data_IF_088069058217
#
_entry.id   IF_088069058217
#
_cell.length_a   1.000
_cell.length_b   1.000
_cell.length_c   1.000
_cell.angle_alpha   90.00
_cell.angle_beta   90.00
_cell.angle_gamma   90.00
#
_symmetry.space_group_name_H-M   'P 1'
#
loop_
_entity.id
_entity.type
_entity.pdbx_description
1 polymer ?
#
# COMPACT_ATOMS: atom_id res chain seq x y z
N UNK A 1 -33.40 30.95 -14.82
CA UNK A 1 -32.52 32.51 -14.16
C UNK A 1 -32.16 31.53 -12.61
N UNK A 2 -30.45 31.52 -13.07
CA UNK A 2 -29.17 31.28 -12.16
C UNK A 2 -29.47 31.65 -10.97
N UNK A 3 -29.56 31.34 -10.03
CA UNK A 3 -30.19 32.46 -8.40
C UNK A 3 -28.59 32.69 -8.18
N UNK A 4 -27.81 34.07 -8.26
CA UNK A 4 -26.39 34.98 -8.28
C UNK A 4 -26.42 34.55 -6.62
N UNK A 5 -25.48 33.52 -5.99
CA UNK A 5 -24.76 33.44 -4.79
C UNK A 5 -23.93 34.33 -4.60
N UNK A 6 -23.89 34.74 -3.33
CA UNK A 6 -22.44 35.96 -3.43
C UNK A 6 -21.66 35.47 -2.80
N UNK A 7 -20.13 35.50 -3.47
CA UNK A 7 -19.19 34.96 -2.39
C UNK A 7 -19.30 33.44 -2.15
N UNK A 8 -19.92 32.49 -3.33
CA UNK A 8 -20.24 31.48 -3.71
C UNK A 8 -18.77 31.02 -4.46
N UNK A 9 -18.21 30.24 -4.38
CA UNK A 9 -16.79 29.95 -5.35
C UNK A 9 -16.84 28.18 -5.79
N UNK A 10 -16.36 27.45 -6.65
CA UNK A 10 -16.03 25.99 -7.23
C UNK A 10 -15.11 25.74 -6.81
N UNK A 11 -15.02 24.60 -6.36
CA UNK A 11 -13.51 24.03 -6.18
C UNK A 11 -13.48 22.21 -6.49
N UNK A 12 -12.78 21.91 -7.69
CA UNK A 12 -12.80 20.69 -8.30
C UNK A 12 -11.91 19.51 -7.63
N UNK A 13 -12.33 18.79 -6.73
CA UNK A 13 -11.46 17.93 -6.36
C UNK A 13 -11.25 16.89 -7.38
N UNK A 14 -9.30 16.63 -7.10
CA UNK A 14 -8.48 15.60 -7.57
C UNK A 14 -9.34 14.71 -8.32
N UNK A 15 -10.28 13.96 -7.95
CA UNK A 15 -11.43 12.70 -8.49
C UNK A 15 -12.72 13.36 -9.39
N UNK A 16 -12.53 14.76 -9.90
CA UNK A 16 -13.25 15.04 -10.55
C UNK A 16 -15.05 16.21 -10.19
N UNK A 17 -14.84 15.93 -8.43
CA UNK A 17 -16.13 16.67 -8.09
C UNK A 17 -16.17 17.87 -7.69
N UNK A 18 -17.07 18.62 -8.05
CA UNK A 18 -17.42 20.05 -7.96
C UNK A 18 -18.03 19.68 -6.82
N UNK A 19 -17.48 20.89 -5.93
CA UNK A 19 -17.32 21.41 -4.59
C UNK A 19 -17.96 22.66 -4.34
N UNK A 20 -18.56 22.90 -3.74
CA UNK A 20 -19.13 24.68 -3.71
C UNK A 20 -18.34 25.49 -2.00
N UNK A 21 -18.29 26.23 -1.64
CA UNK A 21 -17.59 26.84 -0.86
C UNK A 21 -18.18 28.31 -0.93
N UNK A 22 -18.52 28.76 0.45
CA UNK A 22 -18.65 30.17 0.90
C UNK A 22 -17.01 31.09 0.85
N UNK A 23 -16.68 31.73 0.69
CA UNK A 23 -15.39 32.80 0.36
C UNK A 23 -15.63 34.19 0.54
N UNK A 24 -15.57 34.45 1.86
CA UNK A 24 -15.43 36.62 2.15
C UNK A 24 -14.08 36.58 2.82
N UNK A 25 -13.18 37.53 2.43
CA UNK A 25 -12.31 38.18 3.18
C UNK A 25 -12.54 38.73 4.41
N UNK A 26 -11.55 37.99 5.05
CA UNK A 26 -11.36 38.21 6.48
C UNK A 26 -12.44 36.60 7.44
N UNK A 27 -13.02 36.36 6.58
CA UNK A 27 -13.88 34.79 6.90
C UNK A 27 -12.51 33.89 7.06
N UNK A 28 -12.91 32.24 7.26
CA UNK A 28 -12.21 31.31 6.57
C UNK A 28 -13.62 30.76 5.28
N UNK A 29 -12.78 30.03 4.24
CA UNK A 29 -13.01 29.68 3.73
C UNK A 29 -14.43 28.10 4.20
N UNK A 30 -15.50 28.10 3.46
CA UNK A 30 -16.76 27.26 4.66
C UNK A 30 -16.68 26.65 3.48
N UNK A 31 -17.38 24.97 3.78
CA UNK A 31 -18.09 24.40 2.74
C UNK A 31 -19.29 24.69 2.57
N UNK A 32 -19.62 24.78 1.35
CA UNK A 32 -21.40 24.68 1.03
C UNK A 32 -21.92 23.10 1.07
N UNK A 33 -22.58 22.41 1.61
CA UNK A 33 -22.91 21.06 1.29
C UNK A 33 -24.33 20.98 0.01
N UNK A 34 -24.19 20.05 -0.76
CA UNK A 34 -25.67 19.79 -1.44
C UNK A 34 -25.82 20.62 -2.77
N UNK A 35 -26.48 20.49 -3.56
CA UNK A 35 -26.39 21.01 -5.00
C UNK A 35 -26.85 22.52 -4.55
N UNK A 36 -26.61 23.73 -5.35
CA UNK A 36 -27.35 25.26 -5.32
C UNK A 36 -28.70 25.04 -4.98
N UNK A 37 -28.98 26.06 -3.55
CA UNK A 37 -30.55 26.34 -3.52
C UNK A 37 -31.26 25.00 -2.88
N UNK A 38 -30.48 23.58 -2.66
CA UNK A 38 -30.53 22.97 -1.88
C UNK A 38 -30.93 23.29 0.08
N UNK A 39 -31.80 22.57 0.58
CA UNK A 39 -31.94 22.80 1.86
C UNK A 39 -30.61 23.53 3.21
N UNK A 40 -29.63 22.16 2.91
CA UNK A 40 -28.33 22.21 2.72
C UNK A 40 -27.55 23.27 2.78
N UNK A 41 -27.82 23.61 1.43
CA UNK A 41 -26.81 24.51 1.04
C UNK A 41 -27.15 25.85 1.28
N UNK A 42 -28.72 26.03 1.49
CA UNK A 42 -29.26 27.46 1.87
C UNK A 42 -28.64 27.90 3.46
N UNK A 43 -28.80 26.43 4.49
CA UNK A 43 -28.87 26.84 5.37
C UNK A 43 -27.26 27.23 6.12
N UNK A 44 -26.20 26.69 5.34
CA UNK A 44 -24.81 26.99 5.18
C UNK A 44 -24.39 27.94 4.82
N UNK A 45 -25.50 28.58 4.01
CA UNK A 45 -25.04 29.82 2.89
C UNK A 45 -25.62 30.88 4.03
N UNK A 46 -26.65 30.80 4.58
CA UNK A 46 -27.30 32.10 5.48
C UNK A 46 -26.32 31.93 6.86
N UNK A 47 -26.08 30.75 7.46
CA UNK A 47 -24.69 30.80 8.19
C UNK A 47 -23.39 31.39 8.03
N UNK A 48 -23.43 31.14 7.16
CA UNK A 48 -21.81 31.75 6.95
C UNK A 48 -21.94 33.34 6.31
N UNK A 49 -23.16 33.55 5.89
CA UNK A 49 -23.44 35.32 5.03
C UNK A 49 -23.35 36.05 7.21
N UNK A 50 -23.96 35.62 7.47
CA UNK A 50 -24.22 36.09 9.14
C UNK A 50 -23.05 35.88 9.74
N UNK A 51 -22.04 35.32 9.38
CA UNK A 51 -20.48 35.14 10.10
C UNK A 51 -20.54 34.25 11.15
N UNK A 52 -21.92 33.55 11.20
CA UNK A 52 -22.07 32.32 12.11
C UNK A 52 -20.92 31.09 11.59
N UNK A 53 -19.57 31.24 11.32
CA UNK A 53 -18.81 30.04 11.08
C UNK A 53 -19.33 28.87 11.82
N UNK A 54 -20.21 28.28 10.90
CA UNK A 54 -20.80 26.67 11.26
C UNK A 54 -19.64 26.06 10.86
N UNK A 55 -18.08 25.86 11.56
CA UNK A 55 -18.14 24.88 11.97
C UNK A 55 -19.07 23.51 12.18
N UNK A 56 -19.61 23.46 10.65
CA UNK A 56 -19.97 21.86 10.44
C UNK A 56 -18.53 21.17 10.76
N UNK A 57 -17.97 20.91 12.05
CA UNK A 57 -17.76 19.99 12.79
C UNK A 57 -18.80 18.83 12.42
N UNK A 58 -18.36 18.16 11.63
CA UNK A 58 -19.31 16.82 11.74
C UNK A 58 -19.65 16.39 13.02
N UNK A 59 -20.77 16.83 13.63
CA UNK A 59 -21.24 16.22 14.45
C UNK A 59 -20.57 14.75 14.88
N UNK A 60 -19.36 14.27 15.75
CA UNK A 60 -19.05 13.29 16.28
C UNK A 60 -20.10 12.46 16.26
N UNK A 61 -21.13 11.72 15.73
CA UNK A 61 -22.53 11.24 16.15
C UNK A 61 -22.38 11.23 17.72
N UNK A 62 -22.98 11.43 18.74
CA UNK A 62 -22.68 10.83 19.97
C UNK A 62 -22.34 9.74 19.92
N UNK A 63 -21.35 9.04 20.72
CA UNK A 63 -20.81 7.78 20.46
C UNK A 63 -22.28 6.47 21.14
N UNK A 64 -23.45 6.23 20.92
CA UNK A 64 -24.14 5.27 21.10
C UNK A 64 -24.01 3.98 22.00
N UNK A 65 -24.05 4.07 23.36
CA UNK A 65 -23.12 3.03 23.67
C UNK A 65 -24.08 1.26 23.36
N UNK A 66 -22.95 0.44 23.22
CA UNK A 66 -23.02 -0.66 22.90
C UNK A 66 -23.42 -0.74 21.02
N UNK A 67 -22.94 0.63 20.91
CA UNK A 67 -22.44 0.51 18.90
C UNK A 67 -21.13 0.17 18.38
N UNK A 68 -21.16 -0.52 17.35
CA UNK A 68 -19.84 -0.99 16.65
C UNK A 68 -18.95 0.04 16.74
N UNK A 69 -19.44 1.52 16.34
CA UNK A 69 -18.44 2.77 16.75
C UNK A 69 -17.57 2.72 17.87
N UNK A 70 -18.34 2.38 18.82
CA UNK A 70 -18.08 2.53 20.68
C UNK A 70 -17.11 1.10 20.66
N UNK A 71 -17.04 0.19 20.01
CA UNK A 71 -16.59 -1.24 20.48
C UNK A 71 -14.92 -0.63 19.69
N UNK A 72 -14.75 -0.37 18.14
CA UNK A 72 -13.58 0.39 17.34
C UNK A 72 -13.26 1.05 18.24
N UNK A 73 -13.74 2.32 19.17
CA UNK A 73 -13.03 3.15 19.75
C UNK A 73 -12.16 2.49 20.92
N UNK A 74 -12.98 1.16 21.79
CA UNK A 74 -12.24 0.80 22.54
C UNK A 74 -11.23 0.13 22.23
N UNK A 75 -11.46 -1.00 20.86
CA UNK A 75 -10.02 -1.28 20.18
C UNK A 75 -8.83 -0.79 20.10
N UNK A 76 -9.03 0.82 19.60
CA UNK A 76 -8.39 1.37 19.34
C UNK A 76 -7.88 2.41 20.24
N UNK A 77 -8.10 2.25 21.26
CA UNK A 77 -7.64 2.69 22.89
C UNK A 77 -6.62 1.72 23.83
N UNK A 78 -6.78 -0.01 23.15
CA UNK A 78 -6.50 -0.66 23.66
C UNK A 78 -4.96 -1.17 23.54
N UNK A 79 -4.38 -2.02 23.99
CA UNK A 79 -2.81 -2.70 24.21
C UNK A 79 -2.54 -3.28 22.81
N UNK A 80 -3.60 -4.06 22.42
CA UNK A 80 -3.32 -5.08 21.25
C UNK A 80 -3.61 -3.73 20.14
N UNK A 81 -4.19 -2.83 20.08
CA UNK A 81 -3.76 -1.83 18.79
C UNK A 81 -2.38 -1.40 19.01
N UNK A 82 -2.40 -0.63 20.55
CA UNK A 82 -1.51 0.16 20.21
C UNK A 82 0.45 -0.45 20.23
N UNK A 83 0.29 -1.11 20.54
CA UNK A 83 1.43 -2.41 20.33
C UNK A 83 1.60 -2.65 19.02
N UNK A 84 0.70 -2.73 17.91
CA UNK A 84 0.96 -2.65 16.18
C UNK A 84 1.66 -1.82 15.66
N UNK A 85 2.51 -1.97 14.64
CA UNK A 85 3.11 -0.88 13.72
C UNK A 85 1.86 0.52 13.17
N UNK A 86 2.52 1.76 13.66
CA UNK A 86 1.56 2.57 12.73
C UNK A 86 0.94 2.31 11.27
N UNK A 87 1.32 1.55 10.31
CA UNK A 87 1.02 1.22 9.35
C UNK A 87 -0.25 0.47 9.36
N UNK A 88 0.18 -0.47 10.33
CA UNK A 88 -1.03 -1.38 10.63
C UNK A 88 -2.22 -0.72 11.53
N UNK A 89 -1.82 0.32 12.41
CA UNK A 89 -2.79 0.96 12.54
C UNK A 89 -3.64 1.66 11.63
N UNK A 90 -3.43 2.39 10.84
CA UNK A 90 -4.09 3.32 10.23
C UNK A 90 -4.89 2.49 9.16
N UNK A 91 -4.42 1.48 8.63
CA UNK A 91 -5.12 0.62 7.79
C UNK A 91 -6.12 -0.10 8.31
N UNK A 92 -5.82 -1.12 9.83
CA UNK A 92 -6.91 -1.29 10.58
C UNK A 92 -8.08 -0.15 10.32
N UNK A 93 -7.96 1.14 11.03
CA UNK A 93 -8.76 1.81 11.11
C UNK A 93 -9.55 2.38 10.50
N UNK A 94 -8.98 2.48 9.11
CA UNK A 94 -9.54 3.09 7.77
C UNK A 94 -10.41 1.86 7.27
N UNK A 95 -10.25 0.39 7.55
CA UNK A 95 -10.77 -0.22 7.17
C UNK A 95 -12.45 -0.44 8.21
N UNK A 96 -12.12 -0.01 9.73
CA UNK A 96 -13.03 -0.04 10.27
C UNK A 96 -13.98 0.75 10.31
N UNK A 97 -13.30 2.16 10.00
CA UNK A 97 -14.50 3.25 10.22
C UNK A 97 -15.00 3.43 8.43
N UNK A 98 -14.36 2.09 7.65
CA UNK A 98 -15.38 2.46 6.41
C UNK A 98 -16.37 1.50 6.97
N UNK A 99 -15.82 0.92 7.65
CA UNK A 99 -16.78 -0.59 7.60
C UNK A 99 -18.27 -0.03 8.57
N UNK A 100 -18.27 1.11 9.35
CA UNK A 100 -18.77 1.86 10.14
C UNK A 100 -19.65 2.94 9.58
N UNK A 101 -19.42 3.49 8.56
CA UNK A 101 -20.07 4.21 7.62
C UNK A 101 -20.76 3.37 6.72
N UNK A 102 -20.60 2.29 6.04
CA UNK A 102 -21.40 1.71 5.24
C UNK A 102 -22.55 1.09 6.01
N UNK A 103 -24.03 1.60 5.06
CA UNK A 103 -25.23 1.70 6.16
C UNK A 103 -25.48 1.96 7.47
N UNK A 104 -24.75 2.75 8.08
CA UNK A 104 -24.71 2.87 9.36
C UNK A 104 -24.45 1.97 10.13
N UNK A 105 -23.51 1.36 9.59
CA UNK A 105 -23.54 -0.13 10.50
C UNK A 105 -22.98 -0.40 11.87
N UNK A 106 -22.16 0.99 11.76
CA UNK A 106 -21.39 2.04 13.33
C UNK A 106 -22.07 2.07 14.28
N UNK A 107 -23.37 2.93 13.80
CA UNK A 107 -24.71 2.92 14.78
C UNK A 107 -25.44 1.60 15.23
N UNK A 108 -25.40 0.60 14.78
CA UNK A 108 -25.94 -0.61 15.16
C UNK A 108 -25.29 -1.37 16.10
N UNK A 109 -25.81 -1.62 17.11
CA UNK A 109 -25.68 -2.82 18.42
C UNK A 109 -24.40 -3.87 18.10
N UNK A 110 -23.06 -3.80 18.30
CA UNK A 110 -22.41 -4.58 17.32
C UNK A 110 -22.56 -6.49 18.24
N UNK A 111 -23.18 -6.41 19.18
CA UNK A 111 -23.82 -8.01 19.91
C UNK A 111 -25.21 -8.22 19.35
N UNK A 112 -25.55 -7.64 17.99
CA UNK A 112 -26.17 -8.27 17.15
C UNK A 112 -25.87 -8.28 15.76
N UNK A 113 -24.07 -7.99 15.62
CA UNK A 113 -23.45 -8.01 14.28
C UNK A 113 -23.58 -10.04 13.61
N UNK A 114 -24.61 -10.78 13.19
CA UNK A 114 -24.71 -11.79 12.74
C UNK A 114 -23.58 -11.93 11.59
N UNK A 115 -22.82 -13.54 11.41
CA UNK A 115 -21.96 -13.93 10.32
C UNK A 115 -23.01 -13.65 9.16
N UNK A 116 -23.69 -13.21 8.61
CA UNK A 116 -24.34 -13.48 7.23
C UNK A 116 -24.62 -12.03 7.13
N UNK A 117 -24.30 -10.60 8.13
CA UNK A 117 -24.46 -9.27 8.05
C UNK A 117 -22.72 -8.96 7.11
N UNK A 118 -21.64 -9.89 7.88
CA UNK A 118 -20.56 -10.00 7.29
C UNK A 118 -20.32 -10.25 6.17
N UNK A 119 -21.07 -11.73 5.43
CA UNK A 119 -20.79 -12.17 4.56
C UNK A 119 -21.77 -11.50 3.32
N UNK A 120 -22.61 -10.87 3.61
CA UNK A 120 -23.49 -10.03 2.78
C UNK A 120 -22.28 -8.71 2.30
N UNK A 121 -21.52 -7.90 3.36
CA UNK A 121 -20.85 -7.38 3.35
C UNK A 121 -19.52 -7.66 2.10
N UNK A 122 -19.23 -8.70 2.16
CA UNK A 122 -17.49 -9.16 1.64
C UNK A 122 -18.03 -9.33 0.38
N UNK A 123 -19.27 -10.29 -0.29
CA UNK A 123 -19.95 -10.48 -1.16
C UNK A 123 -20.27 -9.06 -2.00
N UNK A 124 -20.76 -8.20 -1.57
CA UNK A 124 -20.49 -6.56 -2.01
C UNK A 124 -19.08 -6.68 -2.28
N UNK A 125 -18.24 -6.90 -2.34
CA UNK A 125 -16.91 -6.67 -2.71
C UNK A 125 -16.37 -7.31 -3.70
N UNK A 126 -17.28 -8.71 -4.19
CA UNK A 126 -16.60 -9.63 -4.83
C UNK A 126 -15.89 -9.20 -6.24
N UNK A 127 -15.60 -8.06 -6.84
CA UNK A 127 -15.03 -7.33 -7.52
C UNK A 127 -13.32 -7.17 -7.28
N UNK A 128 -13.54 -7.01 -5.45
CA UNK A 128 -12.28 -6.39 -5.09
C UNK A 128 -11.82 -7.43 -3.94
N UNK A 129 -11.54 -9.05 -4.10
CA UNK A 129 -11.56 -9.79 -3.35
C UNK A 129 -10.44 -9.20 -2.20
N UNK A 130 -9.34 -9.09 -2.44
CA UNK A 130 -8.45 -8.46 -1.63
C UNK A 130 -8.96 -7.76 -0.32
N UNK A 131 -9.55 -6.36 -0.68
CA UNK A 131 -10.32 -5.41 0.08
C UNK A 131 -11.37 -6.39 0.97
N UNK A 132 -11.89 -7.19 0.42
CA UNK A 132 -13.37 -7.72 1.01
C UNK A 132 -12.94 -8.82 2.08
N UNK A 133 -11.66 -9.70 1.86
CA UNK A 133 -10.58 -10.19 2.90
C UNK A 133 -10.12 -9.46 3.65
N UNK A 134 -9.47 -8.51 3.30
CA UNK A 134 -9.28 -7.67 4.23
C UNK A 134 -10.04 -6.68 5.71
N UNK A 135 -10.88 -6.45 5.39
CA UNK A 135 -12.24 -6.29 5.94
C UNK A 135 -12.81 -7.54 6.88
N UNK A 136 -12.87 -8.89 6.26
CA UNK A 136 -13.62 -10.09 7.69
C UNK A 136 -12.20 -10.09 8.26
N UNK A 137 -10.88 -9.86 7.79
CA UNK A 137 -10.01 -10.49 8.62
C UNK A 137 -9.71 -9.51 9.62
N UNK A 138 -10.16 -7.81 9.80
CA UNK A 138 -10.00 -6.59 10.65
C UNK A 138 -11.35 -6.92 11.34
N UNK A 139 -12.61 -7.44 11.10
CA UNK A 139 -13.44 -7.38 11.62
C UNK A 139 -13.19 -9.10 12.78
N UNK A 140 -12.33 -9.60 12.28
CA UNK A 140 -12.26 -11.24 13.51
C UNK A 140 -11.18 -10.76 14.26
N UNK A 141 -10.23 -9.49 14.09
CA UNK A 141 -9.44 -9.05 14.89
C UNK A 141 -9.91 -8.51 15.69
N UNK A 142 -11.13 -7.32 15.39
CA UNK A 142 -12.05 -6.78 16.63
C UNK A 142 -12.49 -7.16 17.80
N UNK A 143 -13.47 -8.63 16.85
CA UNK A 143 -14.15 -9.35 17.77
C UNK A 143 -13.54 -10.39 18.84
N UNK A 144 -11.84 -10.33 18.50
CA UNK A 144 -11.14 -11.47 18.94
C UNK A 144 -10.73 -10.58 20.06
N UNK A 145 -10.64 -9.21 19.96
CA UNK A 145 -10.63 -8.52 21.29
C UNK A 145 -11.63 -8.33 22.14
N UNK A 146 -12.35 -8.20 21.26
CA UNK A 146 -14.10 -7.90 21.98
C UNK A 146 -14.52 -8.88 23.34
N UNK A 147 -13.78 -10.24 22.41
CA UNK A 147 -14.07 -11.37 23.62
C UNK A 147 -13.17 -11.74 24.75
N UNK A 148 -11.83 -11.64 24.48
CA UNK A 148 -10.95 -10.78 25.66
C UNK A 148 -11.24 -10.17 26.54
N UNK A 149 -12.28 -8.90 25.73
CA UNK A 149 -13.07 -7.80 26.75
C UNK A 149 -13.93 -8.35 27.39
N UNK A 150 -14.67 -9.53 27.59
CA UNK A 150 -15.37 -10.00 27.85
C UNK A 150 -16.76 -9.00 27.48
N UNK A 151 -17.34 -8.04 26.09
CA UNK A 151 -17.73 -7.53 25.49
C UNK A 151 -19.20 -8.71 24.87
N UNK A 152 -18.56 -9.22 24.30
CA UNK A 152 -18.56 -10.60 23.37
C UNK A 152 -18.73 -11.91 23.78
N UNK A 153 -19.38 -12.97 23.55
CA UNK A 153 -19.08 -14.61 23.92
C UNK A 153 -18.55 -15.16 22.41
N UNK A 154 -18.78 -14.56 21.25
CA UNK A 154 -18.94 -15.75 20.28
C UNK A 154 -17.93 -14.12 19.35
N UNK A 155 -17.46 -14.43 18.09
CA UNK A 155 -16.62 -13.83 16.92
C UNK A 155 -17.91 -14.01 15.96
N UNK A 156 -18.53 -13.00 15.45
CA UNK A 156 -19.39 -13.35 13.66
C UNK A 156 -18.63 -13.48 12.75
N UNK A 157 -16.97 -13.12 12.89
CA UNK A 157 -16.21 -13.32 12.03
C UNK A 157 -15.35 -14.31 11.82
N UNK A 158 -15.81 -15.43 12.66
CA UNK A 158 -15.08 -17.01 12.48
C UNK A 158 -15.31 -17.16 11.55
N UNK A 159 -14.78 -18.61 11.54
CA UNK A 159 -15.10 -19.68 10.33
C UNK A 159 -15.42 -19.07 9.05
N UNK A 160 -15.12 -17.44 8.96
CA UNK A 160 -15.74 -16.68 7.03
C UNK A 160 -14.70 -17.18 6.04
N UNK A 161 -15.22 -17.72 5.32
CA UNK A 161 -14.31 -18.34 4.25
C UNK A 161 -13.76 -17.13 3.47
N UNK A 162 -12.33 -16.93 2.73
CA UNK A 162 -12.15 -15.82 2.04
C UNK A 162 -12.69 -16.06 0.70
N UNK A 163 -12.74 -14.93 0.13
CA UNK A 163 -12.96 -14.87 -1.50
C UNK A 163 -11.48 -15.70 -1.85
N UNK A 164 -11.65 -16.04 -3.11
CA UNK A 164 -10.48 -16.47 -3.93
C UNK A 164 -9.96 -14.79 -4.68
N UNK A 165 -8.52 -14.97 -4.46
CA UNK A 165 -7.77 -13.46 -4.98
C UNK A 165 -6.75 -14.25 -5.82
N UNK A 166 -6.19 -13.08 -6.76
CA UNK A 166 -5.35 -13.69 -7.74
C UNK A 166 -4.37 -14.45 -7.13
N UNK A 167 -4.62 -15.41 -7.93
CA UNK A 167 -3.00 -17.02 -6.91
C UNK A 167 -1.30 -16.23 -7.97
N UNK A 168 -1.24 -15.52 -8.83
CA UNK A 168 0.05 -15.79 -9.23
C UNK A 168 0.63 -13.89 -8.73
N UNK A 169 -0.52 -12.87 -8.03
CA UNK A 169 -0.65 -12.08 -7.43
C UNK A 169 0.33 -10.80 -8.15
N UNK A 170 0.84 -10.08 -7.59
CA UNK A 170 1.77 -8.98 -8.65
C UNK A 170 2.69 -9.52 -10.05
N UNK A 171 2.38 -9.34 -10.86
CA UNK A 171 3.31 -9.41 -12.23
C UNK A 171 4.67 -9.57 -11.98
N UNK A 172 5.61 -10.14 -12.20
CA UNK A 172 7.23 -10.87 -12.38
C UNK A 172 7.54 -9.82 -13.52
N UNK A 173 8.65 -8.91 -13.63
CA UNK A 173 8.90 -8.17 -14.92
C UNK A 173 9.63 -9.03 -15.57
N UNK A 174 9.45 -8.80 -17.13
CA UNK A 174 9.96 -9.73 -17.62
C UNK A 174 11.14 -8.96 -18.57
N UNK A 175 12.23 -9.70 -19.15
CA UNK A 175 13.15 -9.26 -19.57
C UNK A 175 13.27 -8.05 -20.37
N UNK A 176 12.22 -7.89 -21.67
CA UNK A 176 11.84 -7.11 -22.54
C UNK A 176 10.48 -6.08 -21.92
N UNK A 177 10.23 -6.17 -21.15
CA UNK A 177 9.51 -4.93 -19.84
C UNK A 177 10.73 -4.37 -19.35
N UNK A 178 11.69 -5.02 -19.11
CA UNK A 178 12.88 -3.99 -18.42
C UNK A 178 13.33 -3.16 -19.03
N UNK A 179 14.02 -4.14 -20.87
CA UNK A 179 14.28 -3.42 -21.53
C UNK A 179 13.99 -2.23 -21.89
N UNK A 180 12.77 -2.53 -22.60
CA UNK A 180 11.85 -1.22 -22.71
C UNK A 180 11.61 -0.05 -21.62
N UNK A 181 11.84 -0.29 -20.53
CA UNK A 181 11.76 0.90 -19.50
C UNK A 181 12.93 1.46 -19.08
N UNK A 182 14.20 0.57 -19.63
CA UNK A 182 15.37 1.22 -19.50
C UNK A 182 15.96 1.80 -20.56
N UNK A 183 15.81 1.51 -22.12
CA UNK A 183 15.31 2.64 -23.41
C UNK A 183 15.08 3.59 -23.16
N UNK A 184 13.70 4.31 -22.66
CA UNK A 184 12.97 5.26 -22.15
C UNK A 184 13.78 6.09 -21.35
N UNK A 185 14.52 5.34 -20.05
CA UNK A 185 15.37 6.13 -18.92
C UNK A 185 16.51 5.67 -18.95
N UNK A 186 17.65 6.65 -19.43
CA UNK A 186 19.01 6.39 -19.82
C UNK A 186 19.48 6.35 -18.15
N UNK A 187 20.93 6.07 -18.00
CA UNK A 187 21.39 6.10 -16.67
C UNK A 187 21.22 7.05 -16.72
N UNK A 188 21.76 7.74 -15.07
CA UNK A 188 21.54 9.27 -14.94
C UNK A 188 20.19 9.42 -14.25
N UNK A 189 19.35 9.25 -14.91
CA UNK A 189 17.67 9.29 -14.63
C UNK A 189 17.32 8.72 -13.48
N UNK A 190 16.46 9.42 -12.07
CA UNK A 190 15.87 8.76 -11.03
C UNK A 190 15.34 7.72 -11.07
N UNK A 191 14.35 7.04 -12.48
CA UNK A 191 13.58 6.29 -12.85
C UNK A 191 14.57 5.13 -13.32
N UNK A 192 15.83 5.40 -13.50
CA UNK A 192 16.55 4.00 -14.17
C UNK A 192 17.43 3.88 -12.47
N UNK A 193 17.25 4.21 -11.81
CA UNK A 193 18.04 4.23 -10.47
C UNK A 193 17.35 3.48 -9.95
N UNK A 194 15.65 3.65 -9.71
CA UNK A 194 14.89 3.11 -8.69
C UNK A 194 14.69 1.63 -9.11
N UNK A 195 14.28 1.44 -10.96
CA UNK A 195 14.65 0.43 -11.52
C UNK A 195 16.09 -0.48 -10.87
N UNK A 196 16.99 -0.05 -10.95
CA UNK A 196 18.27 -0.67 -10.57
C UNK A 196 18.52 -1.05 -9.12
N UNK A 197 17.74 -0.50 -8.05
CA UNK A 197 18.40 -0.80 -7.24
C UNK A 197 16.95 -1.23 -6.65
N UNK A 198 16.05 -1.80 -7.36
CA UNK A 198 14.78 -2.71 -7.20
C UNK A 198 15.20 -4.12 -7.59
N UNK A 199 16.55 -4.02 -8.52
CA UNK A 199 16.54 -5.54 -9.44
C UNK A 199 17.99 -6.04 -9.02
N UNK A 200 18.67 -5.07 -8.49
CA UNK A 200 19.87 -5.84 -7.59
C UNK A 200 20.01 -6.06 -6.13
N UNK A 201 18.92 -5.34 -5.45
CA UNK A 201 18.81 -5.98 -4.51
C UNK A 201 17.78 -6.48 -3.64
N UNK A 202 16.96 -6.66 -4.58
CA UNK A 202 15.89 -7.42 -4.83
C UNK A 202 14.98 -6.75 -3.77
N UNK A 203 14.79 -5.59 -3.45
CA UNK A 203 14.19 -4.76 -2.09
C UNK A 203 12.60 -4.56 -2.21
N UNK A 204 12.08 -4.31 -0.80
CA UNK A 204 10.72 -4.04 -1.41
C UNK A 204 10.29 -2.28 -1.53
N UNK A 205 9.64 -1.62 -1.50
CA UNK A 205 9.26 -0.16 -2.04
C UNK A 205 9.99 0.23 -0.53
N UNK A 206 9.12 0.20 0.26
CA UNK A 206 9.53 0.44 2.02
C UNK A 206 10.99 0.62 2.12
N UNK A 207 11.46 -0.09 1.95
CA UNK A 207 13.15 -0.59 1.89
C UNK A 207 13.65 0.70 0.91
N UNK A 208 13.61 0.57 -0.07
CA UNK A 208 13.76 1.49 -1.34
C UNK A 208 13.98 3.12 -1.09
N UNK A 209 12.64 3.02 -0.60
CA UNK A 209 12.54 4.73 -0.26
C UNK A 209 13.74 4.94 0.57
N UNK A 210 14.18 4.56 1.40
CA UNK A 210 14.94 4.79 2.33
C UNK A 210 16.34 4.66 2.52
N UNK A 211 16.77 3.17 1.56
CA UNK A 211 18.07 3.40 1.19
C UNK A 211 19.01 4.25 0.60
N UNK A 212 20.27 4.13 0.82
CA UNK A 212 21.11 5.82 0.70
C UNK A 212 22.06 5.29 1.31
N UNK A 213 23.37 6.19 1.03
CA UNK A 213 24.51 6.54 1.54
C UNK A 213 24.77 6.23 2.94
N UNK A 214 23.92 6.64 3.52
CA UNK A 214 24.14 6.66 5.55
C UNK A 214 24.38 4.83 5.34
N UNK A 215 23.77 3.57 4.31
CA UNK A 215 23.78 2.34 4.88
C UNK A 215 25.28 1.44 3.76
N UNK A 216 25.83 2.51 3.27
CA UNK A 216 26.55 1.79 2.43
C UNK A 216 28.12 1.92 3.56
N UNK A 217 28.61 0.82 3.41
CA UNK A 217 30.14 0.27 3.94
C UNK A 217 30.88 -0.52 3.45
N UNK A 218 31.82 -0.18 2.92
CA UNK A 218 33.02 -0.67 2.42
C UNK A 218 32.55 -1.57 0.86
N UNK A 219 31.76 -1.37 0.25
CA UNK A 219 30.96 -1.48 -1.05
C UNK A 219 29.77 -2.45 -0.64
N UNK A 220 29.59 -2.47 0.53
CA UNK A 220 28.13 -3.13 0.83
C UNK A 220 26.93 -2.19 1.63
N UNK A 221 25.84 -2.78 1.13
CA UNK A 221 24.19 -1.79 1.53
C UNK A 221 24.18 -2.99 3.33
N UNK A 222 24.49 -2.21 4.10
CA UNK A 222 24.13 -2.43 5.49
C UNK A 222 23.06 -2.10 6.02
N UNK A 223 21.92 -2.99 5.97
CA UNK A 223 20.22 -2.05 6.67
C UNK A 223 19.46 -3.46 7.49
N UNK A 224 18.60 -2.38 8.29
CA UNK A 224 17.30 -3.77 8.29
C UNK A 224 16.10 -3.50 7.66
N UNK A 225 15.14 -4.29 7.42
CA UNK A 225 14.71 -3.93 6.35
C UNK A 225 13.12 -3.66 7.03
N UNK A 226 12.82 -2.50 6.67
CA UNK A 226 11.64 -1.50 7.00
C UNK A 226 10.53 -2.64 7.42
N UNK A 227 9.84 -3.22 6.76
CA UNK A 227 9.00 -4.17 7.43
C UNK A 227 9.75 -5.15 8.34
N UNK A 228 8.66 -5.52 9.61
CA UNK A 228 8.65 -6.20 10.62
C UNK A 228 10.00 -5.53 11.57
N UNK A 229 11.21 -4.55 11.38
CA UNK A 229 11.93 -4.45 11.84
C UNK A 229 11.19 -4.04 13.25
N UNK A 230 10.25 -3.51 13.73
CA UNK A 230 10.24 -3.16 15.24
C UNK A 230 9.40 -4.71 15.79
N UNK A 231 9.21 -5.61 15.50
CA UNK A 231 9.24 -6.85 16.01
C UNK A 231 9.81 -8.05 15.65
N UNK A 232 10.27 -8.36 14.32
CA UNK A 232 11.86 -9.40 14.04
C UNK A 232 12.23 -8.55 12.81
N UNK A 233 13.54 -8.06 13.56
CA UNK A 233 14.19 -7.05 12.67
C UNK A 233 15.02 -8.60 11.21
N UNK A 234 14.89 -8.05 9.94
CA UNK A 234 15.79 -8.52 9.00
C UNK A 234 16.82 -8.01 9.30
N UNK A 235 17.80 -8.19 9.27
CA UNK A 235 19.70 -7.44 8.34
C UNK A 235 19.95 -8.18 7.44
N UNK A 236 20.39 -7.42 6.71
CA UNK A 236 20.92 -7.40 5.68
C UNK A 236 22.15 -6.73 4.91
N UNK A 237 23.56 -7.44 4.59
CA UNK A 237 24.19 -6.87 4.27
C UNK A 237 24.64 -7.20 2.48
N UNK A 238 24.56 -6.56 1.70
CA UNK A 238 23.99 -7.03 -0.09
C UNK A 238 25.32 -6.24 -0.73
N UNK A 239 26.22 -6.67 -1.38
CA UNK A 239 27.28 -6.18 -1.96
C UNK A 239 26.93 -5.45 -3.09
N UNK A 240 27.39 -4.03 -3.29
CA UNK A 240 27.16 -3.02 -4.57
C UNK A 240 27.84 -3.76 -6.01
N UNK A 241 26.54 -4.39 -6.57
CA UNK A 241 27.74 -4.99 -7.78
C UNK A 241 27.92 -3.43 -8.60
N UNK A 242 29.43 -3.12 -8.98
CA UNK A 242 29.83 -2.44 -9.68
C UNK A 242 28.94 -1.69 -10.99
N UNK A 243 27.86 -2.36 -11.77
CA UNK A 243 26.77 -1.73 -12.64
C UNK A 243 25.87 -0.56 -11.68
N UNK A 244 25.54 -0.96 -10.29
CA UNK A 244 24.42 -0.67 -9.78
C UNK A 244 25.21 0.50 -9.02
N UNK A 245 26.49 0.33 -8.84
CA UNK A 245 27.74 1.71 -7.97
C UNK A 245 27.67 2.66 -9.61
N UNK A 246 27.90 2.13 -10.31
CA UNK A 246 28.01 3.19 -11.53
C UNK A 246 26.71 4.11 -11.81
N UNK A 247 25.20 3.44 -11.96
CA UNK A 247 24.40 4.10 -12.03
C UNK A 247 23.83 4.65 -10.92
N UNK A 248 24.48 4.45 -9.44
CA UNK A 248 24.42 5.64 -8.14
C UNK A 248 25.26 6.93 -8.28
N UNK A 249 26.18 6.76 -9.09
CA UNK A 249 27.22 7.59 -9.48
C UNK A 249 26.88 8.75 -10.47
N UNK A 250 26.19 8.22 -11.52
CA UNK A 250 25.51 9.01 -12.30
C UNK A 250 24.39 9.57 -12.12
N UNK A 251 23.74 9.57 -11.47
CA UNK A 251 22.64 9.88 -10.85
C UNK A 251 22.30 10.65 -9.73
N UNK A 252 21.90 12.11 -10.22
CA UNK A 252 21.65 13.12 -8.77
C UNK A 252 20.60 12.43 -7.51
N UNK A 253 21.93 11.73 -6.42
CA UNK A 253 20.75 11.54 -5.27
C UNK A 253 20.85 12.56 -4.08
N UNK A 254 19.94 12.20 -2.97
CA UNK A 254 20.14 13.22 -1.79
C UNK A 254 21.36 13.22 -0.94
N UNK A 255 21.15 13.73 0.16
CA UNK A 255 22.23 13.59 1.03
C UNK A 255 22.13 12.40 2.02
N UNK A 256 21.23 11.58 2.02
CA UNK A 256 21.14 10.68 2.90
C UNK A 256 20.48 9.74 1.84
N UNK A 257 19.51 9.71 1.14
CA UNK A 257 18.63 8.28 0.88
C UNK A 257 19.48 8.49 -0.89
N UNK A 258 19.04 7.50 -1.65
CA UNK A 258 19.74 7.44 -3.26
C UNK A 258 18.09 8.01 -3.74
N UNK A 259 17.03 7.43 -3.83
CA UNK A 259 16.05 8.12 -4.14
C UNK A 259 15.46 9.63 -3.45
N UNK A 260 15.10 10.20 -4.37
CA UNK A 260 14.96 11.48 -3.57
C UNK A 260 13.84 12.53 -4.66
N UNK A 261 12.40 13.40 -4.58
CA UNK A 261 11.74 14.20 -5.04
C UNK A 261 12.43 14.82 -5.71
N UNK A 262 11.74 16.03 -7.09
CA UNK A 262 12.55 17.07 -7.46
C UNK A 262 12.58 17.74 -6.99
N UNK A 263 12.05 18.18 -5.41
CA UNK A 263 12.48 19.15 -4.02
C UNK A 263 13.57 18.23 -3.07
N UNK A 264 14.09 17.75 -3.70
CA UNK A 264 15.74 16.87 -3.25
C UNK A 264 15.21 16.37 -1.97
N UNK A 265 13.98 16.06 -1.35
CA UNK A 265 13.37 15.19 -0.38
C UNK A 265 13.48 14.00 -0.48
N UNK A 266 13.88 13.19 0.49
CA UNK A 266 13.70 11.66 0.49
C UNK A 266 11.70 11.37 0.56
N UNK A 267 12.20 10.35 -0.83
CA UNK A 267 10.61 9.24 -1.14
C UNK A 267 9.95 8.98 0.32
N UNK A 268 8.62 9.57 0.36
CA UNK A 268 8.15 8.15 1.16
C UNK A 268 7.45 7.07 0.59
N UNK A 269 7.68 5.71 1.50
CA UNK A 269 6.92 4.26 0.46
C UNK A 269 5.87 4.60 -0.52
N UNK A 270 4.68 5.14 -0.12
CA UNK A 270 3.81 5.31 -0.73
C UNK A 270 3.79 6.70 -2.18
N UNK A 271 4.67 7.29 -1.73
CA UNK A 271 5.26 8.22 -2.91
C UNK A 271 6.20 7.97 -3.64
N UNK A 272 7.15 6.84 -3.60
CA UNK A 272 7.94 6.45 -4.35
C UNK A 272 6.68 5.37 -5.55
N UNK A 273 6.16 5.14 -5.15
CA UNK A 273 4.98 4.14 -5.61
C UNK A 273 4.03 4.58 -6.75
N UNK A 274 3.80 5.77 -6.27
CA UNK A 274 3.44 6.23 -6.99
C UNK A 274 3.73 7.43 -8.23
N UNK A 275 5.27 7.59 -7.82
CA UNK A 275 6.12 8.18 -9.02
C UNK A 275 6.85 6.79 -9.73
N UNK A 276 6.83 5.49 -9.44
CA UNK A 276 7.01 4.33 -9.81
C UNK A 276 6.16 4.35 -11.28
N UNK A 277 4.77 4.29 -10.91
CA UNK A 277 3.67 4.42 -11.76
C UNK A 277 3.79 5.44 -13.08
N UNK A 278 4.14 6.76 -12.69
CA UNK A 278 4.10 7.44 -13.63
C UNK A 278 5.14 7.29 -14.75
N UNK A 279 6.41 6.80 -13.78
CA UNK A 279 7.56 6.34 -15.22
C UNK A 279 7.35 5.42 -15.80
N UNK A 280 6.18 4.37 -15.15
CA UNK A 280 5.85 3.20 -15.69
C UNK A 280 4.94 3.83 -17.32
N UNK A 281 4.05 4.25 -16.93
CA UNK A 281 3.06 5.02 -17.85
C UNK A 281 4.22 5.87 -18.67
N UNK A 282 4.91 6.31 -18.36
CA UNK A 282 5.73 7.47 -19.63
C UNK A 282 6.57 6.22 -20.22
N UNK A 283 7.26 5.27 -19.67
CA UNK A 283 7.36 4.31 -20.50
C UNK A 283 6.28 3.21 -21.42
N UNK A 284 5.49 3.22 -21.20
CA UNK A 284 4.09 2.68 -21.89
C UNK A 284 4.16 1.40 -21.59
N UNK A 285 4.26 0.86 -20.25
CA UNK A 285 4.39 -0.14 -19.99
C UNK A 285 2.96 -0.44 -19.61
N UNK A 286 2.90 -1.38 -19.36
CA UNK A 286 1.50 -2.24 -19.15
C UNK A 286 1.26 -1.70 -17.20
N UNK A 287 0.10 -1.62 -16.53
CA UNK A 287 -0.16 -1.31 -15.72
C UNK A 287 -0.38 -2.47 -14.59
N UNK A 288 0.04 -3.38 -15.03
CA UNK A 288 0.74 -4.28 -14.55
C UNK A 288 2.13 -4.51 -13.77
N UNK A 289 2.66 -4.13 -14.55
CA UNK A 289 4.59 -3.56 -14.53
C UNK A 289 4.62 -2.80 -12.75
N UNK A 290 4.35 -3.28 -11.60
CA UNK A 290 4.14 -2.82 -10.76
C UNK A 290 5.28 -2.65 -9.98
N UNK A 291 6.20 -1.48 -9.38
CA UNK A 291 7.35 -1.88 -8.63
C UNK A 291 7.67 -3.14 -7.73
N UNK A 292 6.43 -2.90 -6.93
CA UNK A 292 7.05 -4.63 -6.13
C UNK A 292 6.97 -5.74 -7.29
N UNK A 293 6.75 -5.71 -8.29
CA UNK A 293 6.79 -6.86 -9.11
C UNK A 293 8.57 -6.74 -9.78
N UNK A 294 9.47 -6.23 -9.76
CA UNK A 294 11.03 -6.12 -9.88
C UNK A 294 11.31 -6.95 -8.51
N UNK A 295 10.85 -7.14 -7.79
CA UNK A 295 11.49 -7.99 -6.52
C UNK A 295 11.08 -9.56 -7.00
N UNK A 296 10.11 -9.83 -7.48
CA UNK A 296 10.00 -10.96 -8.06
C UNK A 296 11.27 -11.25 -9.21
N UNK A 297 11.36 -10.15 -10.05
CA UNK A 297 12.01 -10.59 -11.03
C UNK A 297 13.58 -10.21 -10.58
N UNK A 298 13.96 -9.86 -9.65
CA UNK A 298 15.48 -9.98 -9.02
C UNK A 298 15.25 -11.24 -8.59
N UNK A 299 14.43 -11.70 -8.13
CA UNK A 299 14.27 -13.37 -7.41
C UNK A 299 14.55 -14.13 -8.48
N UNK A 300 14.03 -13.73 -9.20
CA UNK A 300 14.00 -14.84 -10.65
C UNK A 300 15.46 -14.91 -11.65
N UNK A 301 15.81 -13.28 -11.81
CA UNK A 301 17.12 -13.39 -12.37
C UNK A 301 18.17 -13.88 -11.58
N UNK A 302 18.15 -14.24 -10.51
CA UNK A 302 19.33 -14.77 -9.46
C UNK A 302 19.22 -16.39 -9.56
N UNK A 303 17.28 -16.82 -9.57
CA UNK A 303 17.49 -18.04 -9.95
C UNK A 303 18.05 -18.91 -11.37
N UNK A 304 17.56 -17.85 -12.16
CA UNK A 304 18.36 -18.10 -13.25
C UNK A 304 19.72 -18.38 -13.87
N UNK A 305 20.10 -17.34 -13.15
CA UNK A 305 21.90 -17.73 -12.96
C UNK A 305 22.23 -18.47 -12.16
N UNK A 306 21.69 -19.37 -11.84
CA UNK A 306 21.98 -20.61 -10.96
C UNK A 306 22.00 -20.45 -9.42
N UNK A 307 21.60 -19.32 -8.90
CA UNK A 307 21.64 -18.99 -7.65
C UNK A 307 20.59 -20.14 -6.85
N UNK A 308 21.15 -20.77 -5.86
CA UNK A 308 20.27 -21.81 -5.45
C UNK A 308 19.40 -20.97 -4.14
N UNK A 309 17.96 -21.30 -3.72
CA UNK A 309 17.30 -20.61 -2.93
C UNK A 309 17.91 -20.02 -1.65
N UNK A 310 18.76 -20.04 -0.93
CA UNK A 310 19.20 -19.78 0.45
C UNK A 310 20.82 -18.36 -0.06
N UNK A 311 20.96 -18.61 -1.06
CA UNK A 311 21.16 -17.34 -1.88
C UNK A 311 20.70 -15.74 -2.65
N UNK A 312 19.50 -16.76 -3.03
CA UNK A 312 18.14 -15.66 -2.74
C UNK A 312 17.51 -15.19 -1.84
N UNK A 313 17.39 -15.34 -1.04
CA UNK A 313 16.88 -15.33 0.66
C UNK A 313 17.97 -14.46 1.39
N UNK A 314 19.44 -14.59 1.20
CA UNK A 314 20.39 -13.77 1.91
C UNK A 314 20.24 -12.51 0.85
N UNK A 315 19.97 -12.23 -0.62
CA UNK A 315 19.58 -10.87 -0.76
C UNK A 315 17.99 -10.46 -0.38
N UNK A 316 16.88 -11.23 -1.42
CA UNK A 316 15.84 -10.62 -0.89
C UNK A 316 15.09 -10.60 0.56
N UNK A 317 15.92 -11.08 1.56
CA UNK A 317 15.75 -11.52 2.74
C UNK A 317 14.07 -12.10 3.55
N UNK A 318 14.09 -12.93 2.53
CA UNK A 318 12.88 -13.88 2.95
C UNK A 318 13.14 -14.93 4.06
N UNK A 319 12.25 -14.98 4.79
CA UNK A 319 12.46 -16.00 5.78
C UNK A 319 12.07 -16.96 5.92
N UNK A 320 10.92 -17.88 4.63
CA UNK A 320 10.51 -18.76 4.55
C UNK A 320 10.84 -18.98 3.12
N UNK A 321 11.01 -20.15 2.38
CA UNK A 321 10.75 -20.71 1.07
C UNK A 321 9.88 -20.73 0.37
N UNK A 322 8.79 -20.72 1.48
CA UNK A 322 7.24 -20.99 0.17
C UNK A 322 7.17 -19.46 -0.38
N UNK A 323 7.79 -18.64 0.35
CA UNK A 323 7.22 -17.08 -0.37
C UNK A 323 8.52 -16.68 -1.66
N UNK A 324 9.60 -17.59 -1.93
CA UNK A 324 10.82 -17.74 -2.91
C UNK A 324 10.71 -18.70 -3.86
N UNK A 325 9.80 -19.55 -3.49
CA UNK A 325 9.47 -21.08 -4.23
C UNK A 325 8.77 -20.76 -5.61
N UNK A 326 7.82 -19.75 -5.74
CA UNK A 326 6.83 -19.70 -6.55
C UNK A 326 7.61 -19.29 -8.29
N UNK A 327 8.84 -17.90 -7.40
CA UNK A 327 9.50 -17.45 -8.79
C UNK A 327 10.88 -18.48 -9.20
N UNK A 328 11.24 -19.01 -8.23
CA UNK A 328 12.04 -20.33 -8.39
C UNK A 328 12.04 -21.49 -8.37
N UNK A 329 11.02 -22.09 -8.82
CA UNK A 329 10.69 -23.29 -9.39
C UNK A 329 10.42 -23.48 -10.46
N UNK A 330 9.92 -22.30 -11.25
CA UNK A 330 10.16 -22.20 -12.71
C UNK A 330 10.97 -21.85 -13.44
N UNK A 331 12.01 -21.34 -13.03
CA UNK A 331 13.36 -21.16 -13.59
C UNK A 331 14.35 -22.12 -13.07
N UNK A 332 14.26 -23.03 -12.19
CA UNK A 332 14.78 -24.18 -11.56
C UNK A 332 14.55 -25.29 -12.57
N UNK A 333 13.11 -25.28 -13.26
CA UNK A 333 12.82 -26.69 -13.25
C UNK A 333 13.34 -26.06 -14.95
N UNK A 334 13.20 -25.05 -15.77
CA UNK A 334 14.18 -25.08 -17.19
C UNK A 334 15.24 -24.98 -16.90
N UNK A 335 16.13 -24.71 -16.07
CA UNK A 335 17.51 -24.94 -15.99
C UNK A 335 17.68 -26.43 -15.84
N UNK A 336 17.48 -26.88 -15.03
CA UNK A 336 17.05 -28.39 -14.63
C UNK A 336 16.95 -29.97 -15.49
N UNK A 337 15.79 -29.42 -16.43
CA UNK A 337 15.92 -29.77 -17.98
C UNK A 337 16.80 -29.75 -18.63
N UNK A 338 17.22 -28.44 -19.10
CA UNK A 338 18.44 -28.19 -19.26
C UNK A 338 19.80 -29.10 -18.90
N UNK A 339 19.71 -28.81 -18.02
CA UNK A 339 20.72 -30.01 -17.11
C UNK A 339 20.77 -31.68 -17.69
N UNK A 340 19.80 -32.01 -17.23
CA UNK A 340 19.32 -33.43 -17.44
C UNK A 340 19.62 -33.72 -18.94
N UNK A 341 18.81 -32.89 -20.23
CA UNK A 341 19.05 -32.82 -21.41
C UNK A 341 20.71 -32.73 -22.10
N UNK A 342 21.46 -32.53 -21.40
CA UNK A 342 22.89 -32.01 -21.58
C UNK A 342 23.78 -33.72 -20.65
N UNK A 343 23.12 -33.98 -19.87
CA UNK A 343 23.82 -35.66 -18.90
C UNK A 343 23.35 -36.68 -20.08
N UNK A 344 22.15 -36.55 -20.63
CA UNK A 344 21.72 -37.53 -21.15
C UNK A 344 22.28 -37.59 -22.70
N UNK A 345 22.46 -36.53 -23.24
CA UNK A 345 23.32 -36.88 -24.47
C UNK A 345 25.25 -36.39 -24.21
N UNK A 346 25.26 -36.35 -22.97
CA UNK A 346 26.78 -36.99 -22.91
C UNK A 346 26.88 -38.17 -22.77
N UNK A 347 25.99 -38.88 -22.18
CA UNK A 347 25.93 -40.69 -21.98
C UNK A 347 26.07 -41.61 -23.64
N UNK A 348 25.57 -40.81 -24.58
CA UNK A 348 25.52 -41.12 -25.81
C UNK A 348 26.02 -41.03 -27.01
N UNK A 349 27.19 -40.60 -26.24
CA UNK A 349 29.08 -39.98 -27.02
C UNK A 349 30.01 -40.81 -26.33
#
# INVERSE_FOLDING_TARGET
MKAHFRYVVEDVDRHGNVRLYFRRKGQPKVRLPGPPGSPDFNDAYRAALEGRLSEAKTKVGEIIPGSLRELCIKYYTSADYLQLDPRTQRTRRSILDRFCQNKNDGDKPYRLLDTSHIISRRDAMIDRPEAANGMVKTLRLLFNFAIKAKLVTHNPASGIKKLEGNPEGFHSWTPDEIAQFEAVFPIGTKARLALALALYTGQRRSDLAVLGKQHVRNGWLVFTQFKGRNRRPVKLEIPIAPELQRIIDATECGELTFLVTEYGRPFTADGLGNKFQEWRDEAGLPSHCALHGLRKAAAARLAEAGCTEREIMSITGHQSSQEVDRYVKAANQKLRAGSAMRKLLAEQN
#
